data_IF_629041464957
#
_entry.id   IF_629041464957
#
_cell.length_a   1.000
_cell.length_b   1.000
_cell.length_c   1.000
_cell.angle_alpha   90.00
_cell.angle_beta   90.00
_cell.angle_gamma   90.00
#
_symmetry.space_group_name_H-M   'P 1'
#
loop_
_entity.id
_entity.type
_entity.pdbx_description
1 polymer ?
#
# COMPACT_ATOMS: atom_id res chain seq x y z
N UNK A 1 10.54 -25.08 9.42
CA UNK A 1 10.16 -24.40 10.54
C UNK A 1 10.04 -22.74 9.75
N UNK A 2 9.59 -22.56 8.60
CA UNK A 2 9.47 -21.31 8.43
C UNK A 2 8.18 -20.55 8.22
N UNK A 3 7.31 -21.46 8.73
CA UNK A 3 6.08 -20.75 8.65
C UNK A 3 5.49 -19.48 9.83
N UNK A 4 7.05 -19.66 10.41
CA UNK A 4 6.39 -18.17 11.83
C UNK A 4 7.17 -17.23 11.59
N UNK A 5 7.73 -16.97 10.26
CA UNK A 5 8.23 -15.40 9.92
C UNK A 5 6.95 -14.73 9.14
N UNK A 6 5.74 -15.48 8.44
CA UNK A 6 4.66 -14.36 7.83
C UNK A 6 3.82 -13.85 8.78
N UNK A 7 4.26 -14.49 9.99
CA UNK A 7 2.58 -13.32 10.93
C UNK A 7 3.42 -11.81 11.37
N UNK A 8 4.43 -11.45 11.47
CA UNK A 8 4.88 -10.29 11.54
C UNK A 8 4.87 -9.16 9.91
N UNK A 9 4.74 -9.68 9.30
CA UNK A 9 4.32 -8.98 8.07
C UNK A 9 3.10 -8.86 8.36
N UNK A 10 2.18 -7.81 8.94
CA UNK A 10 1.01 -7.72 8.67
C UNK A 10 0.52 -7.35 7.07
N UNK A 11 -0.07 -8.01 6.20
CA UNK A 11 -0.15 -8.02 5.48
C UNK A 11 -1.50 -6.71 5.18
N UNK A 12 -0.11 -5.85 4.71
CA UNK A 12 -0.77 -4.42 4.46
C UNK A 12 -1.45 -4.71 3.02
N UNK A 13 -2.67 -4.61 3.14
CA UNK A 13 -3.37 -4.84 1.88
C UNK A 13 -3.39 -3.50 0.97
N UNK A 14 -2.93 -3.53 -0.28
CA UNK A 14 -3.39 -2.04 -1.20
C UNK A 14 -4.72 -2.31 -1.13
N UNK A 15 -5.59 -1.32 -0.63
CA UNK A 15 -6.87 -1.79 -0.98
C UNK A 15 -7.51 -0.18 -1.48
N UNK A 16 -8.43 -0.40 -2.72
CA UNK A 16 -8.91 0.50 -3.36
C UNK A 16 -9.99 1.14 -2.62
N UNK A 17 -9.75 2.69 -2.28
CA UNK A 17 -10.41 3.55 -1.62
C UNK A 17 -12.10 3.72 -2.26
N UNK A 18 -12.33 3.46 -3.59
CA UNK A 18 -13.51 3.64 -4.61
C UNK A 18 -13.71 2.59 -4.47
N UNK A 19 -13.47 1.31 -4.79
CA UNK A 19 -14.19 0.21 -4.67
C UNK A 19 -13.65 -1.11 -3.99
N UNK A 20 -13.28 -0.57 -2.88
CA UNK A 20 -12.64 -1.78 -1.71
C UNK A 20 -11.88 -3.28 -2.19
N UNK A 21 -12.17 -2.97 -3.54
CA UNK A 21 -11.03 -4.49 -4.33
C UNK A 21 -9.47 -4.14 -3.92
N UNK A 22 -9.01 -4.96 -2.96
CA UNK A 22 -7.44 -5.39 -2.52
C UNK A 22 -6.83 -5.56 -3.88
N UNK A 23 -5.27 -4.63 -4.64
CA UNK A 23 -4.81 -4.79 -5.09
C UNK A 23 -3.69 -5.85 -4.90
N UNK A 24 -3.76 -6.41 -6.40
CA UNK A 24 -3.00 -8.09 -6.22
C UNK A 24 -1.60 -7.79 -6.62
N UNK A 25 -0.87 -8.63 -6.28
CA UNK A 25 0.69 -8.64 -7.22
C UNK A 25 0.96 -8.72 -8.33
N UNK A 26 1.11 -7.24 -8.85
CA UNK A 26 1.53 -7.51 -10.55
C UNK A 26 0.19 -6.60 -11.06
N UNK A 27 -0.87 -6.41 -10.87
CA UNK A 27 -1.77 -5.52 -10.86
C UNK A 27 -1.56 -3.90 -10.66
N UNK A 28 -1.34 -2.67 -11.92
CA UNK A 28 -1.19 -1.67 -11.46
C UNK A 28 -2.70 -0.72 -11.03
N UNK A 29 -2.03 -0.13 -10.07
CA UNK A 29 -2.50 1.00 -9.32
C UNK A 29 -2.15 2.58 -9.57
N UNK A 30 -2.95 3.41 -9.05
CA UNK A 30 -2.59 4.47 -8.78
C UNK A 30 -2.76 5.07 -7.53
N UNK A 31 -1.64 5.84 -7.10
CA UNK A 31 -1.51 6.08 -5.43
C UNK A 31 -1.50 7.93 -5.63
N UNK A 32 -2.42 8.18 -4.60
CA UNK A 32 -1.99 10.00 -4.67
C UNK A 32 -1.58 10.00 -3.18
N UNK A 33 -0.11 10.69 -3.26
CA UNK A 33 0.16 11.20 -1.99
C UNK A 33 0.60 12.32 -1.83
N UNK A 34 0.68 12.70 -0.48
CA UNK A 34 1.04 14.30 -0.48
C UNK A 34 2.60 13.80 0.12
N UNK A 35 3.42 14.94 -0.41
CA UNK A 35 4.82 15.17 -0.18
C UNK A 35 5.29 15.14 1.29
N UNK A 36 5.73 14.18 1.91
CA UNK A 36 6.23 14.06 3.32
C UNK A 36 6.99 15.36 3.37
N UNK A 37 7.42 15.89 4.46
CA UNK A 37 8.78 16.83 4.30
C UNK A 37 9.85 15.54 5.18
N UNK A 38 10.79 16.58 4.42
CA UNK A 38 12.17 15.62 4.61
C UNK A 38 12.22 14.46 6.20
N UNK A 39 12.31 15.69 7.11
CA UNK A 39 12.12 14.49 8.39
C UNK A 39 11.11 13.20 8.85
N UNK A 40 9.77 13.29 7.79
CA UNK A 40 8.98 12.45 8.21
C UNK A 40 9.17 11.57 7.10
N UNK A 41 10.16 11.19 5.89
CA UNK A 41 10.21 10.33 4.63
C UNK A 41 9.86 9.04 5.16
N UNK A 42 9.09 8.45 4.25
CA UNK A 42 8.45 6.77 4.66
C UNK A 42 9.98 6.04 4.30
N UNK A 43 10.42 5.79 4.99
CA UNK A 43 11.51 4.35 4.81
C UNK A 43 11.00 3.13 4.72
N UNK A 44 10.62 2.36 4.07
CA UNK A 44 10.01 0.86 4.54
C UNK A 44 9.52 0.13 2.70
N UNK A 45 9.27 -0.92 3.22
CA UNK A 45 8.57 -1.88 1.80
C UNK A 45 7.38 -0.94 1.36
N UNK A 46 7.11 -0.41 0.08
CA UNK A 46 6.55 0.00 -0.77
C UNK A 46 4.55 -0.22 -0.66
N UNK A 47 4.32 -1.36 -0.31
CA UNK A 47 3.19 -1.62 -0.20
C UNK A 47 2.96 -0.82 1.33
N UNK A 48 3.72 -0.90 2.46
CA UNK A 48 3.73 -0.87 4.02
C UNK A 48 3.45 0.73 3.86
N UNK A 49 4.27 1.75 3.21
CA UNK A 49 4.03 3.23 3.13
C UNK A 49 2.76 3.41 2.46
N UNK A 50 2.65 3.02 1.48
CA UNK A 50 1.37 3.64 0.58
C UNK A 50 0.65 3.01 1.33
N UNK A 51 0.29 1.99 2.03
CA UNK A 51 -0.85 2.37 2.45
C UNK A 51 -1.18 2.81 4.20
N UNK A 52 0.09 3.10 4.25
CA UNK A 52 -0.20 4.28 5.97
C UNK A 52 -0.23 5.98 5.32
N UNK A 53 -0.10 6.02 4.05
CA UNK A 53 1.16 7.91 3.78
C UNK A 53 0.02 8.09 2.31
N UNK A 54 -0.66 6.51 2.01
CA UNK A 54 -1.39 7.19 0.42
C UNK A 54 -2.98 7.77 1.45
N UNK A 55 -3.07 8.96 0.79
CA UNK A 55 -4.69 9.62 0.89
C UNK A 55 -5.57 9.14 -0.14
N UNK A 56 -5.24 8.53 -1.19
CA UNK A 56 -6.26 7.57 -1.86
C UNK A 56 -5.75 6.54 -2.89
N UNK A 57 -5.68 5.01 -2.61
CA UNK A 57 -5.51 4.67 -3.47
C UNK A 57 -6.15 3.97 -4.66
N UNK A 58 -6.54 3.93 -5.97
CA UNK A 58 -6.70 3.47 -6.78
C UNK A 58 -6.71 2.26 -7.73
N UNK A 59 -7.57 1.27 -7.65
CA UNK A 59 -6.83 0.32 -8.80
C UNK A 59 -7.34 0.12 -10.09
N UNK A 60 -7.05 -0.63 -10.80
CA UNK A 60 -6.50 -0.20 -12.37
C UNK A 60 -7.87 -0.26 -13.23
N UNK A 61 -9.20 -0.20 -12.42
CA UNK A 61 -10.74 -0.15 -12.94
C UNK A 61 -11.27 1.38 -12.59
N UNK A 62 -10.75 1.71 -11.17
CA UNK A 62 -11.02 2.89 -10.55
C UNK A 62 -10.19 4.00 -11.13
N UNK A 63 -9.46 4.02 -11.90
CA UNK A 63 -8.62 5.19 -12.35
C UNK A 63 -9.20 6.07 -13.29
#
# INVERSE_FOLDING_TARGET
>A
MLDKLKEHFKDVNLVCSQCGKTVEHGERFTVSLVLPEEKNMPVGQLDKVLAKRANEILCSKCR
#
